data_IF_022801786232
#
_entry.id   IF_022801786232
#
_cell.length_a   1.000
_cell.length_b   1.000
_cell.length_c   1.000
_cell.angle_alpha   90.00
_cell.angle_beta   90.00
_cell.angle_gamma   90.00
#
_symmetry.space_group_name_H-M   'P 1'
#
loop_
_entity.id
_entity.type
_entity.pdbx_description
1 polymer ?
#
# COMPACT_ATOMS: atom_id res chain seq x y z
N UNK A 1 11.47 6.80 -24.85
CA UNK A 1 11.06 6.86 -23.67
C UNK A 1 10.04 5.84 -23.68
N UNK A 2 9.33 4.73 -23.11
CA UNK A 2 8.17 3.76 -23.21
C UNK A 2 7.04 4.81 -22.35
N UNK A 3 6.46 4.53 -22.60
CA UNK A 3 4.88 4.90 -22.26
C UNK A 3 4.71 3.96 -21.78
N UNK A 4 4.98 3.24 -20.53
CA UNK A 4 4.11 2.17 -20.45
C UNK A 4 3.14 3.20 -18.85
N UNK A 5 1.76 2.91 -19.57
CA UNK A 5 0.68 2.60 -19.16
C UNK A 5 0.52 1.71 -18.29
N UNK A 6 0.43 2.08 -16.69
CA UNK A 6 0.79 0.94 -15.85
C UNK A 6 -0.75 1.19 -15.47
N UNK A 7 -1.66 -0.35 -15.94
CA UNK A 7 -3.15 -0.19 -15.61
C UNK A 7 -2.83 -1.81 -14.55
N UNK A 8 -3.55 -1.27 -13.22
CA UNK A 8 -4.26 -2.51 -12.46
C UNK A 8 -5.12 -2.76 -12.39
N UNK A 9 -5.79 -4.30 -13.00
CA UNK A 9 -6.99 -4.78 -13.16
C UNK A 9 -7.25 -6.06 -12.14
N UNK A 10 -8.35 -5.57 -11.75
CA UNK A 10 -8.90 -7.30 -10.91
C UNK A 10 -10.50 -6.93 -11.86
N UNK A 11 -10.49 -8.41 -11.91
CA UNK A 11 -11.30 -8.99 -12.86
C UNK A 11 -12.78 -10.23 -12.36
N UNK A 12 -13.46 -9.76 -12.64
CA UNK A 12 -14.44 -10.71 -11.61
C UNK A 12 -13.92 -11.50 -10.38
N UNK A 13 -14.00 -10.63 -9.28
CA UNK A 13 -13.29 -11.08 -8.06
C UNK A 13 -14.05 -11.47 -7.10
N UNK A 14 -14.13 -12.42 -6.85
CA UNK A 14 -15.04 -12.97 -5.74
C UNK A 14 -13.88 -13.97 -4.16
N UNK A 15 -14.63 -13.10 -3.19
CA UNK A 15 -14.22 -13.78 -1.63
C UNK A 15 -15.20 -14.11 -0.95
N UNK A 16 -15.04 -15.64 -0.55
CA UNK A 16 -16.08 -16.10 -0.05
C UNK A 16 -15.48 -16.97 1.42
N UNK A 17 -16.02 -16.31 2.79
CA UNK A 17 -15.69 -17.33 3.85
C UNK A 17 -16.61 -18.32 4.05
N UNK A 18 -15.76 -19.68 4.61
CA UNK A 18 -16.97 -20.66 5.21
C UNK A 18 -18.24 -20.25 3.79
N UNK A 19 -19.48 -20.31 4.39
CA UNK A 19 -20.92 -20.32 3.80
C UNK A 19 -20.98 -18.85 3.15
N UNK A 20 -20.36 -17.94 3.71
CA UNK A 20 -20.39 -16.17 3.39
C UNK A 20 -19.51 -15.90 2.40
N UNK A 21 -20.62 -15.46 1.26
CA UNK A 21 -19.95 -14.46 -0.04
C UNK A 21 -19.62 -13.29 0.60
N UNK A 22 -18.83 -12.35 0.72
CA UNK A 22 -18.33 -11.12 1.42
C UNK A 22 -18.48 -10.50 -0.02
N UNK A 23 -17.37 -10.64 -1.48
CA UNK A 23 -17.62 -10.10 -2.37
C UNK A 23 -17.85 -11.25 -3.57
N UNK A 24 -18.47 -10.13 -4.15
CA UNK A 24 -19.13 -10.93 -5.66
C UNK A 24 -19.01 -10.15 -6.53
N UNK A 25 -18.21 -10.79 -7.90
CA UNK A 25 -18.06 -10.22 -9.15
C UNK A 25 -17.63 -8.88 -9.31
N UNK A 26 -16.90 -8.43 -8.67
CA UNK A 26 -16.29 -7.22 -7.99
C UNK A 26 -14.97 -7.20 -9.74
N UNK A 27 -15.13 -5.85 -10.76
CA UNK A 27 -14.52 -5.27 -11.40
C UNK A 27 -13.94 -3.71 -11.31
N UNK A 28 -12.58 -4.38 -10.96
CA UNK A 28 -12.24 -2.73 -10.81
C UNK A 28 -10.69 -2.09 -12.07
N UNK A 29 -10.73 -1.01 -12.60
CA UNK A 29 -9.90 -0.66 -12.92
C UNK A 29 -8.91 0.61 -12.77
N UNK A 30 -7.85 0.35 -12.51
CA UNK A 30 -6.94 1.93 -12.39
C UNK A 30 -6.04 2.11 -13.25
N UNK A 31 -5.45 2.78 -13.60
CA UNK A 31 -4.80 3.42 -14.76
C UNK A 31 -3.55 4.57 -14.25
N UNK A 32 -2.49 4.31 -14.22
CA UNK A 32 -1.46 5.78 -13.94
C UNK A 32 -1.76 6.57 -14.27
N UNK A 33 -1.34 7.46 -13.27
CA UNK A 33 -2.52 8.97 -12.49
C UNK A 33 -3.56 8.93 -12.20
N UNK A 34 -4.62 8.13 -12.43
CA UNK A 34 -5.95 7.62 -12.05
C UNK A 34 -6.17 7.75 -10.66
N UNK A 35 -7.40 7.97 -10.03
CA UNK A 35 -7.51 8.36 -8.56
C UNK A 35 -8.80 7.16 -8.49
N UNK A 36 -9.14 6.18 -8.37
CA UNK A 36 -10.38 5.38 -8.10
C UNK A 36 -11.24 5.45 -6.91
N UNK A 37 -12.04 5.71 -6.65
CA UNK A 37 -12.76 5.46 -5.35
C UNK A 37 -13.92 4.37 -5.33
N UNK A 38 -13.76 3.52 -4.12
CA UNK A 38 -14.65 2.40 -4.10
C UNK A 38 -15.60 2.75 -2.93
N UNK A 39 -16.53 2.74 -3.32
CA UNK A 39 -18.09 3.42 -2.43
C UNK A 39 -19.09 2.08 -1.84
N UNK A 40 -19.46 2.24 -0.78
CA UNK A 40 -20.90 1.81 -0.14
C UNK A 40 -20.94 1.33 0.99
N UNK A 41 -21.88 0.90 1.66
CA UNK A 41 -22.26 0.78 3.30
C UNK A 41 -21.17 0.15 3.98
N UNK A 42 -21.10 0.03 5.06
CA UNK A 42 -20.33 -0.77 6.05
C UNK A 42 -20.52 -2.23 5.49
N UNK A 43 -19.38 -3.68 5.74
CA UNK A 43 -20.04 -4.92 4.97
C UNK A 43 -20.06 -4.93 4.14
N UNK A 44 -19.94 -3.95 2.78
CA UNK A 44 -19.88 -4.24 1.47
C UNK A 44 -18.77 -5.07 0.73
N UNK A 45 -17.46 -5.10 1.34
CA UNK A 45 -16.36 -6.38 1.14
C UNK A 45 -15.72 -4.89 0.71
N UNK A 46 -15.79 -4.08 0.55
CA UNK A 46 -14.47 -3.18 0.10
C UNK A 46 -13.27 -3.31 1.03
N UNK A 47 -13.04 -3.28 1.71
CA UNK A 47 -11.33 -3.37 2.96
C UNK A 47 -11.50 -5.05 2.23
N UNK A 48 -11.81 -5.75 2.31
CA UNK A 48 -11.84 -7.35 1.65
C UNK A 48 -11.30 -7.43 0.29
N UNK A 49 -11.57 -6.26 -0.57
CA UNK A 49 -11.38 -6.10 -2.36
C UNK A 49 -10.22 -5.14 -2.20
N UNK A 50 -9.77 -4.61 -1.51
CA UNK A 50 -8.63 -4.08 -0.97
C UNK A 50 -7.06 -4.55 -1.06
N UNK A 51 -7.79 -5.48 0.25
CA UNK A 51 -6.56 -6.61 0.71
C UNK A 51 -6.67 -7.79 -0.44
N UNK A 52 -7.51 -7.87 -0.98
CA UNK A 52 -6.90 -8.65 -2.49
C UNK A 52 -6.61 -8.21 -3.82
N UNK A 53 -6.69 -6.97 -3.80
CA UNK A 53 -5.61 -6.25 -4.73
C UNK A 53 -4.17 -6.09 -4.25
N UNK A 54 -4.03 -5.53 -3.20
CA UNK A 54 -2.81 -5.65 -2.34
C UNK A 54 -1.90 -6.93 -2.07
N UNK A 55 -2.39 -8.26 -2.36
CA UNK A 55 -2.30 -9.17 -1.91
C UNK A 55 -2.52 -9.89 -0.48
N UNK A 56 -2.97 -9.08 0.77
CA UNK A 56 -3.21 -9.83 1.74
C UNK A 56 -3.79 -10.97 2.35
N UNK A 57 -5.11 -10.98 1.01
CA UNK A 57 -5.59 -12.17 1.05
C UNK A 57 -5.85 -12.55 -0.58
N UNK A 58 -5.99 -13.78 -0.66
CA UNK A 58 -6.59 -14.58 -2.13
C UNK A 58 -7.97 -14.16 -2.22
N UNK A 59 -7.72 -13.98 -3.77
CA UNK A 59 -9.57 -14.16 -4.19
C UNK A 59 -10.30 -15.29 -3.96
N UNK A 60 -10.92 -15.88 -4.24
CA UNK A 60 -11.48 -17.58 -3.92
C UNK A 60 -11.90 -17.87 -5.82
N UNK A 61 -12.27 -16.50 -6.58
CA UNK A 61 -12.37 -16.48 -8.01
C UNK A 61 -12.00 -15.14 -8.60
N UNK A 62 -11.51 -15.22 -10.02
CA UNK A 62 -11.38 -13.73 -10.57
C UNK A 62 -10.25 -13.87 -10.74
N UNK A 63 -9.55 -12.79 -11.04
CA UNK A 63 -7.94 -12.46 -11.27
C UNK A 63 -7.55 -11.14 -11.18
N UNK A 64 -6.41 -10.58 -11.36
CA UNK A 64 -5.68 -9.28 -10.68
C UNK A 64 -4.59 -9.77 -11.62
N UNK A 65 -4.54 -8.54 -12.29
CA UNK A 65 -3.13 -8.37 -13.35
C UNK A 65 -2.53 -6.70 -13.23
N UNK A 66 -1.23 -6.71 -13.75
CA UNK A 66 -0.41 -5.42 -13.48
C UNK A 66 0.08 -5.23 -14.53
N UNK A 67 -0.71 -4.19 -15.55
CA UNK A 67 -0.31 -4.81 -17.10
C UNK A 67 -0.67 -6.28 -17.63
N UNK A 68 -0.04 -6.40 -18.23
CA UNK A 68 -0.10 -7.92 -18.89
C UNK A 68 -0.22 -9.05 -17.73
N UNK A 69 0.58 -8.90 -16.88
CA UNK A 69 0.80 -10.09 -15.88
C UNK A 69 0.05 -10.19 -14.95
N UNK A 70 -0.11 -11.48 -14.80
CA UNK A 70 -1.28 -12.27 -13.85
C UNK A 70 -0.21 -12.35 -12.10
N UNK A 71 -0.61 -11.09 -11.67
CA UNK A 71 -0.67 -11.01 -9.72
C UNK A 71 -1.48 -11.87 -9.12
N UNK A 72 -1.99 -12.72 -9.40
CA UNK A 72 -3.66 -12.98 -8.63
C UNK A 72 -2.63 -13.98 -7.26
N UNK A 73 -1.78 -14.72 -7.36
CA UNK A 73 -1.18 -15.63 -6.43
C UNK A 73 0.20 -14.70 -5.74
N UNK A 74 0.82 -13.79 -6.24
CA UNK A 74 1.61 -13.08 -5.87
C UNK A 74 1.01 -12.46 -4.05
N UNK A 75 2.00 -12.52 -3.22
CA UNK A 75 2.19 -12.21 -1.91
C UNK A 75 2.06 -10.58 -1.66
N UNK A 76 1.81 -9.79 -0.72
CA UNK A 76 1.86 -8.55 -0.86
C UNK A 76 3.66 -8.31 -0.91
N UNK A 77 4.35 -8.60 -0.90
CA UNK A 77 5.56 -8.02 -0.65
C UNK A 77 6.29 -8.59 -2.01
N UNK A 78 5.84 -9.41 -3.05
CA UNK A 78 6.06 -9.43 -4.01
C UNK A 78 5.74 -8.30 -5.12
N UNK A 79 4.18 -7.85 -4.58
CA UNK A 79 3.25 -6.96 -5.60
C UNK A 79 4.45 -5.65 -4.84
N UNK A 80 4.55 -5.38 -4.02
CA UNK A 80 5.17 -4.27 -3.24
C UNK A 80 6.59 -4.23 -4.34
N UNK A 81 7.22 -5.05 -4.79
CA UNK A 81 8.44 -4.69 -5.60
C UNK A 81 8.21 -4.74 -7.10
N UNK A 82 6.69 -4.42 -7.07
CA UNK A 82 6.29 -4.54 -8.43
C UNK A 82 6.04 -2.86 -8.59
N UNK A 83 5.45 -2.54 -7.46
CA UNK A 83 5.24 -0.88 -7.57
C UNK A 83 3.60 -1.26 -6.47
N UNK A 84 3.19 -2.14 -6.11
CA UNK A 84 2.10 -1.76 -5.43
C UNK A 84 1.78 -1.74 -3.79
N UNK A 85 1.93 -0.72 -3.65
CA UNK A 85 1.69 0.17 -2.24
C UNK A 85 0.59 0.10 -2.06
N UNK A 86 0.59 0.00 -0.32
CA UNK A 86 -0.72 -0.20 0.91
C UNK A 86 -0.20 0.90 1.55
N UNK A 87 -1.49 2.07 1.71
CA UNK A 87 -1.55 2.70 3.26
C UNK A 87 -2.25 2.14 4.14
N UNK A 88 -2.46 1.86 4.85
CA UNK A 88 -3.36 0.91 5.83
C UNK A 88 -4.12 2.10 6.53
N UNK A 89 -5.28 1.96 7.01
CA UNK A 89 -6.29 2.52 7.78
C UNK A 89 -5.89 3.25 9.51
N UNK A 90 -4.88 1.82 10.07
CA UNK A 90 -4.15 1.94 11.08
C UNK A 90 -2.61 2.48 11.24
N UNK A 91 -2.64 2.99 12.35
CA UNK A 91 -0.80 3.12 12.48
C UNK A 91 -0.08 2.22 11.63
N UNK A 92 0.91 2.31 10.92
CA UNK A 92 1.92 1.55 10.50
C UNK A 92 3.03 1.52 11.05
N UNK A 93 3.27 2.59 12.11
CA UNK A 93 4.41 2.58 12.24
C UNK A 93 5.40 2.16 13.75
N UNK A 94 6.11 2.09 13.80
CA UNK A 94 6.97 1.88 15.27
C UNK A 94 7.11 2.80 16.45
N UNK A 95 5.84 2.61 16.87
CA UNK A 95 5.76 3.57 17.98
C UNK A 95 6.88 4.04 19.07
N UNK A 96 7.92 3.57 19.22
CA UNK A 96 8.68 3.40 20.04
C UNK A 96 10.14 4.16 19.45
N UNK A 97 10.08 4.17 17.91
CA UNK A 97 11.33 4.84 17.48
C UNK A 97 11.12 6.06 16.75
N UNK A 98 12.14 6.92 16.82
CA UNK A 98 11.90 8.09 16.30
C UNK A 98 11.52 7.99 15.17
N UNK A 99 11.00 9.09 14.55
CA UNK A 99 11.07 9.43 12.90
C UNK A 99 11.26 9.26 12.35
N UNK A 100 12.91 8.85 12.12
CA UNK A 100 14.07 9.23 11.34
C UNK A 100 14.40 7.63 11.35
N UNK A 101 13.99 6.95 12.88
CA UNK A 101 14.53 5.75 13.13
C UNK A 101 13.36 4.68 12.06
N UNK A 102 12.07 5.10 11.97
CA UNK A 102 11.15 4.29 10.88
C UNK A 102 11.25 4.41 9.63
N UNK A 103 12.04 5.71 9.41
CA UNK A 103 12.27 5.75 8.05
C UNK A 103 13.70 4.92 7.49
N UNK A 104 14.44 5.20 8.58
CA UNK A 104 15.88 4.24 8.25
C UNK A 104 15.30 2.84 8.19
N UNK A 105 14.21 2.31 8.88
CA UNK A 105 14.21 0.58 8.82
C UNK A 105 13.73 0.17 7.62
N UNK A 106 12.78 1.07 7.08
CA UNK A 106 12.62 0.97 5.33
C UNK A 106 13.16 1.36 4.57
N UNK A 107 13.80 1.95 4.95
CA UNK A 107 15.03 2.45 3.64
C UNK A 107 16.40 0.87 4.00
N UNK A 108 16.63 0.83 5.09
CA UNK A 108 17.83 -0.90 4.88
C UNK A 108 17.11 -1.95 4.48
N UNK A 109 15.71 -2.09 3.66
CA UNK A 109 15.31 -2.76 3.30
C UNK A 109 15.51 -2.58 1.57
N UNK A 110 16.10 -1.54 1.48
CA UNK A 110 16.66 -1.54 -0.16
C UNK A 110 17.92 -1.26 -0.67
N UNK A 111 17.94 -1.30 -1.42
CA UNK A 111 19.45 -1.73 -2.24
C UNK A 111 20.49 -0.41 -2.33
N UNK A 112 19.83 0.80 -1.49
CA UNK A 112 20.25 2.07 -1.75
C UNK A 112 21.40 2.21 -0.78
N UNK A 113 22.68 2.85 -0.89
CA UNK A 113 23.72 2.50 -0.21
C UNK A 113 23.20 3.95 1.09
N UNK A 114 24.19 3.57 2.23
CA UNK A 114 24.04 4.34 3.37
C UNK A 114 23.64 6.28 3.25
N UNK A 115 24.60 6.30 2.37
CA UNK A 115 24.78 7.87 1.89
C UNK A 115 23.22 7.89 0.93
N UNK A 116 23.17 7.38 0.35
CA UNK A 116 21.53 7.93 -0.14
C UNK A 116 20.81 7.72 0.26
N UNK A 117 20.41 6.73 1.40
CA UNK A 117 19.36 6.31 2.71
C UNK A 117 19.21 7.84 3.35
N UNK A 118 20.25 8.00 3.34
CA UNK A 118 20.47 9.56 4.44
C UNK A 118 19.82 10.99 3.29
N UNK A 119 20.39 10.93 2.45
CA UNK A 119 19.88 12.06 1.23
C UNK A 119 18.30 11.60 1.17
N UNK A 120 17.97 10.10 1.05
CA UNK A 120 15.98 10.02 1.08
C UNK A 120 15.40 10.68 2.09
N UNK A 121 15.82 10.02 3.57
CA UNK A 121 15.86 10.89 4.49
C UNK A 121 15.39 12.36 4.82
N UNK A 122 16.68 13.02 4.46
CA UNK A 122 16.81 14.50 4.05
C UNK A 122 15.18 15.05 3.59
N UNK A 123 15.03 14.55 2.14
CA UNK A 123 14.12 15.03 1.09
C UNK A 123 12.89 14.58 1.88
N UNK A 124 12.84 13.03 2.48
CA UNK A 124 11.32 12.98 2.65
C UNK A 124 10.51 13.57 4.47
N UNK A 125 11.78 13.78 5.27
CA UNK A 125 11.52 15.04 6.23
C UNK A 125 10.98 16.14 5.96
N UNK A 126 11.86 16.88 4.82
CA UNK A 126 11.92 17.99 4.18
C UNK A 126 10.18 18.18 3.43
N UNK A 127 9.80 17.23 2.51
CA UNK A 127 8.82 16.88 1.56
C UNK A 127 7.29 16.82 2.46
N UNK A 128 7.63 16.20 3.54
CA UNK A 128 6.25 16.16 4.38
C UNK A 128 6.23 16.93 5.64
N UNK A 129 7.36 18.05 5.35
CA UNK A 129 7.27 18.87 6.45
C UNK A 129 7.21 19.06 7.98
N UNK A 130 7.86 17.66 8.13
CA UNK A 130 8.09 17.18 9.31
C UNK A 130 9.44 16.80 10.01
N UNK A 131 10.52 17.55 10.07
CA UNK A 131 11.83 17.78 9.82
C UNK A 131 11.64 18.11 11.38
N UNK A 132 10.97 19.26 12.18
CA UNK A 132 11.01 19.52 13.58
C UNK A 132 10.81 17.78 14.48
N UNK A 133 9.71 17.06 14.11
CA UNK A 133 9.69 15.78 14.36
C UNK A 133 10.77 14.60 14.54
N UNK A 134 11.28 15.14 13.45
CA UNK A 134 12.89 13.88 13.99
C UNK A 134 13.19 12.73 14.79
N UNK A 135 13.22 13.56 15.71
CA UNK A 135 13.19 13.00 17.00
C UNK A 135 12.51 12.09 17.46
N UNK A 136 11.32 13.32 17.10
CA UNK A 136 10.22 12.47 18.17
C UNK A 136 9.61 10.67 17.93
N UNK A 137 9.48 10.24 19.43
CA UNK A 137 9.19 8.67 19.08
C UNK A 137 7.90 8.71 18.16
N UNK A 138 7.38 7.84 17.46
CA UNK A 138 6.11 7.54 16.71
C UNK A 138 4.61 7.47 17.48
N UNK A 139 4.84 7.16 19.08
CA UNK A 139 3.81 7.21 20.21
C UNK A 139 2.88 8.55 20.67
N UNK A 140 4.45 9.53 20.33
CA UNK A 140 4.24 10.99 20.92
C UNK A 140 3.68 11.83 20.00
N UNK A 141 3.13 11.21 18.65
CA UNK A 141 2.63 12.13 17.29
C UNK A 141 1.13 12.23 17.33
N UNK A 142 0.86 13.12 16.86
CA UNK A 142 -0.83 13.19 16.90
C UNK A 142 -1.39 12.86 15.62
N UNK A 143 -2.43 12.77 15.99
CA UNK A 143 -3.11 12.17 14.95
C UNK A 143 -2.88 12.81 13.00
N UNK A 144 -2.70 13.96 13.38
CA UNK A 144 -2.37 14.85 11.82
C UNK A 144 -0.91 14.14 11.56
N UNK A 145 0.14 14.30 12.33
CA UNK A 145 1.77 14.08 11.75
C UNK A 145 2.19 12.57 11.72
N UNK A 146 1.59 12.04 12.12
CA UNK A 146 1.39 10.79 11.83
C UNK A 146 0.76 10.33 10.44
N UNK A 147 0.15 10.87 9.92
CA UNK A 147 -0.82 10.62 8.93
C UNK A 147 -0.10 11.31 7.30
N UNK A 148 0.84 12.13 7.87
CA UNK A 148 2.19 12.98 7.19
C UNK A 148 3.14 11.89 6.53
#
# INVERSE_FOLDING_TARGET
>A
MKNSHQVLRAENLYKQYGKRLVVRAVDIEVKKGEIVGLLGPNGAGKTTTFYMITGMIKPTKGKIFLDTKDITQDAMYKRSRQGIGYLAQEPSIFGKLSVEDNLKLVLEMTDLSKEDQQIKIEKLLKSLAIQHLRNNKGNSLSGGEWRR
#
